data_IF_129190103611
#
_entry.id   IF_129190103611
#
_cell.length_a   1.000
_cell.length_b   1.000
_cell.length_c   1.000
_cell.angle_alpha   90.00
_cell.angle_beta   90.00
_cell.angle_gamma   90.00
#
_symmetry.space_group_name_H-M   'P 1'
#
loop_
_entity.id
_entity.type
_entity.pdbx_description
1 polymer ?
#
# COMPACT_ATOMS: atom_id res chain seq x y z
N UNK A 1 23.48 -21.56 8.89
CA UNK A 1 22.33 -21.53 8.15
C UNK A 1 21.40 -19.77 8.19
N UNK A 2 22.44 -18.78 7.33
CA UNK A 2 22.55 -17.88 7.30
C UNK A 2 20.61 -17.05 7.16
N UNK A 3 19.82 -16.71 7.71
CA UNK A 3 18.83 -16.37 8.07
C UNK A 3 19.02 -14.94 6.54
N UNK A 4 18.54 -15.71 5.48
CA UNK A 4 18.17 -14.45 4.43
C UNK A 4 16.65 -13.51 5.05
N UNK A 5 17.12 -12.38 5.64
CA UNK A 5 16.67 -11.12 6.03
C UNK A 5 15.60 -10.92 4.66
N UNK A 6 14.78 -11.36 4.08
CA UNK A 6 13.95 -10.99 2.62
C UNK A 6 14.34 -9.28 2.77
N UNK A 7 15.19 -8.63 2.49
CA UNK A 7 14.91 -7.05 2.10
C UNK A 7 13.75 -6.66 2.14
N UNK A 8 13.42 -6.05 2.72
CA UNK A 8 11.97 -5.35 2.36
C UNK A 8 11.67 -5.05 1.30
N UNK A 9 12.74 -4.44 0.51
CA UNK A 9 12.83 -3.86 -0.48
C UNK A 9 12.60 -4.63 -2.05
N UNK A 10 12.36 -6.19 -1.63
CA UNK A 10 12.44 -7.19 -2.36
C UNK A 10 11.11 -8.29 -2.24
N UNK A 11 10.24 -8.13 -1.17
CA UNK A 11 8.86 -8.10 -1.06
C UNK A 11 7.53 -6.87 -1.80
N UNK A 12 7.21 -8.24 -2.70
CA UNK A 12 5.87 -7.60 -3.98
C UNK A 12 5.02 -6.72 -3.68
N UNK A 13 4.74 -6.91 -2.46
CA UNK A 13 4.15 -5.38 -1.47
C UNK A 13 5.04 -3.66 -1.72
N UNK A 14 5.84 -4.33 -1.40
CA UNK A 14 6.55 -3.53 -1.67
C UNK A 14 7.06 -2.53 -2.94
N UNK A 15 7.61 -3.71 -3.59
CA UNK A 15 7.99 -3.25 -5.04
C UNK A 15 5.99 -2.50 -5.93
N UNK A 16 5.01 -3.17 -5.74
CA UNK A 16 4.24 -2.83 -6.14
C UNK A 16 3.64 -1.47 -5.49
N UNK A 17 3.64 -1.23 -4.31
CA UNK A 17 3.84 0.47 -3.62
C UNK A 17 4.72 1.22 -4.44
N UNK A 18 5.90 1.10 -4.69
CA UNK A 18 7.56 1.72 -5.09
C UNK A 18 6.41 2.30 -6.63
N UNK A 19 5.96 1.22 -7.20
CA UNK A 19 5.54 1.36 -8.45
C UNK A 19 4.53 2.36 -8.35
N UNK A 20 3.48 2.32 -7.37
CA UNK A 20 2.46 3.32 -7.34
C UNK A 20 2.95 4.50 -7.26
N UNK A 21 3.53 4.67 -6.20
CA UNK A 21 4.35 6.18 -5.95
C UNK A 21 5.18 6.73 -7.30
N UNK A 22 5.85 5.78 -8.15
CA UNK A 22 6.78 6.16 -9.14
C UNK A 22 5.41 6.93 -10.29
N UNK A 23 4.29 6.10 -10.38
CA UNK A 23 2.67 7.10 -11.18
C UNK A 23 2.31 7.71 -10.37
N UNK A 24 2.36 7.51 -9.29
CA UNK A 24 1.89 9.19 -8.94
C UNK A 24 2.73 10.75 -9.09
N UNK A 25 3.89 10.27 -9.07
CA UNK A 25 5.31 11.37 -9.64
C UNK A 25 4.76 11.57 -10.76
N UNK A 26 4.58 10.83 -11.62
CA UNK A 26 4.63 11.11 -13.23
C UNK A 26 2.80 11.90 -13.52
N UNK A 27 1.77 11.29 -12.87
CA UNK A 27 0.86 12.24 -13.11
C UNK A 27 0.75 13.33 -12.41
N UNK A 28 1.25 14.01 -11.69
CA UNK A 28 1.25 14.30 -10.75
C UNK A 28 1.22 16.17 -11.43
N UNK A 29 2.55 16.54 -12.21
CA UNK A 29 2.93 17.57 -13.21
C UNK A 29 1.45 17.70 -14.03
N UNK A 30 0.89 17.03 -14.21
CA UNK A 30 -0.22 17.57 -15.02
C UNK A 30 -1.85 17.78 -14.59
N UNK A 31 -1.55 17.50 -13.22
CA UNK A 31 -3.02 18.03 -12.36
C UNK A 31 -3.20 19.68 -12.25
N UNK A 32 -4.76 20.51 -12.77
CA UNK A 32 -4.82 21.51 -12.39
C UNK A 32 -3.94 22.11 -11.35
N UNK A 33 -3.47 23.51 -11.54
CA UNK A 33 -2.95 24.16 -10.86
C UNK A 33 -3.55 24.46 -9.33
N UNK A 34 -4.34 24.28 -9.09
CA UNK A 34 -5.27 24.60 -8.08
C UNK A 34 -5.35 23.67 -7.01
N UNK A 35 -4.86 22.34 -7.37
CA UNK A 35 -5.01 20.78 -6.74
C UNK A 35 -3.81 20.53 -6.53
N UNK A 36 -3.07 21.07 -7.05
CA UNK A 36 -1.57 20.14 -7.74
C UNK A 36 -0.88 19.92 -6.29
N UNK A 37 -0.52 21.26 -5.85
CA UNK A 37 -0.17 21.40 -4.43
C UNK A 37 -1.00 21.38 -3.04
N UNK A 38 -2.27 20.76 -3.34
CA UNK A 38 -3.04 20.34 -2.12
C UNK A 38 -2.86 18.27 -2.48
N UNK A 39 -4.19 18.45 -3.21
CA UNK A 39 -4.16 16.99 -3.89
C UNK A 39 -3.50 15.87 -4.17
N UNK A 40 -2.45 16.80 -4.93
CA UNK A 40 -1.37 15.83 -6.10
C UNK A 40 -0.08 16.21 -4.36
N UNK A 41 0.21 16.85 -4.02
CA UNK A 41 1.25 17.11 -2.84
C UNK A 41 0.40 15.56 -1.59
N UNK A 42 -0.21 15.67 -1.38
CA UNK A 42 -1.16 14.54 -0.45
C UNK A 42 -0.89 13.32 -0.92
N UNK A 43 -1.03 13.00 -2.46
CA UNK A 43 -0.99 11.50 -2.70
C UNK A 43 0.17 11.27 -2.70
N UNK A 44 1.17 12.40 -3.20
CA UNK A 44 2.60 12.18 -3.06
C UNK A 44 3.23 11.49 -1.19
N UNK A 45 2.49 12.23 -0.37
CA UNK A 45 2.63 11.67 0.79
C UNK A 45 2.24 10.84 1.47
N UNK A 46 1.17 10.48 0.96
CA UNK A 46 0.63 9.10 1.17
C UNK A 46 1.50 8.17 0.63
N UNK A 47 1.69 8.15 -0.36
CA UNK A 47 2.16 7.30 -1.21
C UNK A 47 4.14 7.03 -0.68
N UNK A 48 4.75 7.90 -0.51
CA UNK A 48 5.96 7.37 0.92
C UNK A 48 5.27 7.18 2.10
N UNK A 49 4.08 7.30 2.20
CA UNK A 49 4.14 7.05 3.90
C UNK A 49 3.67 5.68 3.59
N UNK A 50 3.43 4.89 2.59
CA UNK A 50 3.06 3.44 2.13
C UNK A 50 4.23 2.76 2.30
N UNK A 51 5.40 3.17 1.58
CA UNK A 51 6.51 2.69 1.69
C UNK A 51 7.41 2.67 3.18
N UNK A 52 6.95 3.27 3.76
CA UNK A 52 7.56 3.83 4.74
C UNK A 52 6.48 2.58 5.95
N UNK A 53 5.40 2.39 5.93
CA UNK A 53 4.28 1.33 6.79
C UNK A 53 4.51 0.05 6.60
N UNK A 54 5.12 -0.20 5.01
CA UNK A 54 5.43 -1.24 4.74
C UNK A 54 6.50 -1.76 4.96
N UNK A 55 7.83 -0.74 5.58
CA UNK A 55 8.99 -1.06 5.98
C UNK A 55 8.99 -1.17 7.71
N UNK A 56 8.19 -0.31 8.23
CA UNK A 56 7.87 -0.19 9.44
C UNK A 56 7.50 -1.46 10.01
N UNK A 57 6.05 -2.03 9.36
CA UNK A 57 5.47 -3.65 9.44
C UNK A 57 6.89 -4.94 9.66
N UNK A 58 7.49 -4.90 8.39
CA UNK A 58 8.44 -5.92 7.85
C UNK A 58 9.77 -5.98 9.46
N UNK A 59 10.15 -4.83 9.54
CA UNK A 59 11.44 -4.29 10.92
C UNK A 59 10.92 -4.65 12.53
N UNK A 60 9.18 -3.87 12.68
CA UNK A 60 8.84 -3.95 14.06
C UNK A 60 8.19 -5.42 13.94
N UNK A 61 8.25 -6.51 14.24
CA UNK A 61 7.17 -7.52 13.89
C UNK A 61 6.33 -7.59 15.46
N UNK A 62 6.73 -7.01 16.72
CA UNK A 62 5.73 -6.83 17.32
C UNK A 62 4.22 -5.75 17.22
N UNK A 63 4.54 -5.30 16.50
CA UNK A 63 3.38 -4.03 15.90
C UNK A 63 3.52 -4.25 14.73
N UNK A 64 3.55 -5.03 14.05
CA UNK A 64 3.60 -5.35 12.34
C UNK A 64 2.13 -4.99 12.39
N UNK A 65 1.11 -5.74 13.00
CA UNK A 65 0.07 -5.65 12.55
C UNK A 65 -0.68 -3.72 12.94
N UNK A 66 -0.30 -3.41 14.25
CA UNK A 66 -0.61 -1.66 13.71
C UNK A 66 -0.04 -0.84 12.71
N UNK A 67 0.86 -1.60 11.97
CA UNK A 67 1.66 -0.65 10.84
C UNK A 67 0.81 -1.04 9.68
N UNK A 68 0.57 -2.00 9.60
CA UNK A 68 -0.28 -2.50 8.24
C UNK A 68 -1.92 -1.70 8.79
N UNK A 69 -2.51 -1.90 9.53
CA UNK A 69 -3.84 -1.38 9.80
C UNK A 69 -3.51 0.44 9.42
N UNK A 70 -2.52 1.23 9.86
CA UNK A 70 -1.72 2.77 9.58
C UNK A 70 -2.07 2.28 8.04
N UNK A 71 -1.15 1.64 7.31
CA UNK A 71 -1.04 1.46 5.72
C UNK A 71 -2.00 1.33 5.27
N UNK A 72 -3.15 0.23 5.74
CA UNK A 72 -4.60 0.88 5.01
C UNK A 72 -5.54 2.03 4.96
N UNK A 73 -4.92 2.68 6.37
CA UNK A 73 -6.01 3.52 6.29
C UNK A 73 -5.50 4.99 5.09
N UNK A 74 -4.28 5.23 4.99
CA UNK A 74 -3.52 5.60 4.18
C UNK A 74 -3.90 5.30 2.71
N UNK A 75 -3.96 4.28 2.62
CA UNK A 75 -4.42 3.53 1.42
C UNK A 75 -5.55 3.85 0.43
N UNK A 76 -6.93 3.36 1.78
CA UNK A 76 -8.17 3.88 1.35
C UNK A 76 -7.92 5.01 0.81
N UNK A 77 -7.13 6.08 1.81
CA UNK A 77 -7.00 7.94 1.40
C UNK A 77 -6.81 7.98 -0.14
N UNK A 78 -5.90 7.42 -0.19
CA UNK A 78 -5.10 7.38 -1.83
C UNK A 78 -5.83 7.11 -3.00
N UNK A 79 -6.72 5.66 -2.77
CA UNK A 79 -7.88 5.20 -3.87
C UNK A 79 -8.68 6.24 -4.06
N UNK A 80 -9.12 7.06 -2.53
CA UNK A 80 -10.49 7.67 -2.90
C UNK A 80 -9.81 9.07 -3.62
N UNK A 81 -8.71 9.77 -3.91
CA UNK A 81 -7.90 10.62 -4.13
C UNK A 81 -7.89 10.53 -5.54
N UNK A 82 -6.99 8.75 -6.01
CA UNK A 82 -6.93 8.32 -7.25
C UNK A 82 -8.01 8.41 -8.33
N UNK A 83 -9.43 8.31 -7.36
CA UNK A 83 -10.46 7.89 -8.43
C UNK A 83 -11.10 9.36 -8.54
N UNK A 84 -10.73 10.32 -7.57
CA UNK A 84 -11.03 11.48 -8.20
C UNK A 84 -10.48 12.49 -8.81
N UNK A 85 -9.34 12.28 -9.10
CA UNK A 85 -8.27 12.81 -10.18
C UNK A 85 -8.64 12.04 -11.49
N UNK A 86 -9.05 10.68 -11.67
CA UNK A 86 -9.87 9.93 -12.35
C UNK A 86 -10.66 10.25 -12.90
N UNK A 87 -11.83 10.51 -12.53
CA UNK A 87 -13.23 11.11 -12.42
C UNK A 87 -13.16 12.49 -13.16
N UNK A 88 -12.56 13.44 -12.48
CA UNK A 88 -11.80 14.45 -12.95
C UNK A 88 -11.44 14.60 -14.04
N UNK A 89 -10.95 13.78 -15.14
CA UNK A 89 -9.79 13.34 -16.16
C UNK A 89 -8.36 14.07 -15.89
N UNK A 90 -7.76 14.32 -14.85
CA UNK A 90 -6.43 14.83 -14.28
C UNK A 90 -5.13 13.89 -14.88
N UNK A 91 -5.85 12.49 -15.12
CA UNK A 91 -4.99 12.11 -15.60
C UNK A 91 -5.31 11.60 -17.36
N UNK A 92 -4.12 11.95 -17.62
CA UNK A 92 -3.79 11.52 -19.17
C UNK A 92 -3.62 10.27 -19.73
N UNK A 93 -4.31 9.52 -20.78
CA UNK A 93 -5.01 8.44 -20.95
C UNK A 93 -5.43 7.47 -20.34
N UNK A 94 -6.50 6.71 -21.02
CA UNK A 94 -7.37 5.91 -20.53
C UNK A 94 -6.39 4.41 -20.14
N UNK A 95 -5.45 4.22 -20.88
CA UNK A 95 -4.95 3.00 -19.94
C UNK A 95 -3.63 3.43 -19.06
N UNK A 96 -3.33 3.90 -18.71
CA UNK A 96 -2.82 4.90 -17.32
C UNK A 96 -3.74 4.76 -16.33
N UNK A 97 -4.73 5.57 -16.19
CA UNK A 97 -5.50 5.15 -15.50
C UNK A 97 -6.00 3.66 -15.16
N UNK A 98 -6.17 2.95 -16.29
CA UNK A 98 -6.39 1.57 -15.80
C UNK A 98 -5.62 0.86 -15.11
N UNK A 99 -4.32 1.00 -15.92
CA UNK A 99 -3.02 0.66 -14.93
C UNK A 99 -2.94 0.81 -13.80
N UNK A 100 -2.83 2.19 -13.33
CA UNK A 100 -3.08 2.58 -11.67
C UNK A 100 -3.93 1.79 -11.20
N UNK A 101 -4.89 1.49 -11.33
CA UNK A 101 -6.27 1.06 -10.56
C UNK A 101 -5.65 -0.51 -10.86
N UNK A 102 -5.43 -0.74 -11.33
CA UNK A 102 -5.34 -2.44 -11.29
C UNK A 102 -3.86 -2.69 -10.57
N UNK A 103 -2.77 -1.65 -10.31
CA UNK A 103 -1.80 -1.67 -9.36
C UNK A 103 -2.47 -1.62 -7.71
N UNK A 104 -3.15 -0.96 -7.63
CA UNK A 104 -4.04 -0.51 -6.14
C UNK A 104 -4.75 -1.69 -6.22
N UNK A 105 -5.36 -1.98 -6.69
CA UNK A 105 -6.22 -3.67 -6.46
C UNK A 105 -5.28 -4.90 -5.92
N UNK A 106 -3.82 -5.10 -6.76
CA UNK A 106 -3.09 -5.86 -6.38
C UNK A 106 -1.98 -5.32 -4.94
N UNK A 107 -2.18 -4.34 -4.72
CA UNK A 107 -1.70 -3.56 -3.52
C UNK A 107 -2.36 -4.09 -2.35
N UNK A 108 -3.78 -3.77 -2.41
CA UNK A 108 -4.81 -4.21 -1.94
C UNK A 108 -5.25 -5.58 -1.01
N UNK A 109 -5.15 -6.47 -2.13
CA UNK A 109 -5.11 -7.83 -2.27
C UNK A 109 -3.98 -8.18 -1.24
N UNK A 110 -2.82 -7.89 -1.38
CA UNK A 110 -1.32 -8.29 -0.98
C UNK A 110 -1.55 -8.11 0.81
N UNK A 111 -2.19 -6.71 0.76
CA UNK A 111 -1.94 -6.08 2.35
C UNK A 111 -3.26 -6.61 2.95
N UNK A 112 -4.23 -6.81 2.73
CA UNK A 112 -5.12 -8.09 3.17
C UNK A 112 -4.92 -8.91 3.38
N UNK A 113 -4.67 -10.16 2.36
CA UNK A 113 -3.33 -11.27 2.55
C UNK A 113 -2.37 -11.11 3.72
N UNK A 114 -1.90 -10.60 3.61
CA UNK A 114 -0.31 -10.31 5.02
C UNK A 114 -1.33 -9.80 6.17
N UNK A 115 -2.16 -9.36 6.16
CA UNK A 115 -3.17 -9.51 8.12
C UNK A 115 -3.40 -10.62 7.78
N UNK A 116 -4.07 -11.01 7.26
CA UNK A 116 -4.96 -12.24 7.16
C UNK A 116 -4.42 -13.56 7.96
N UNK A 117 -3.03 -13.58 7.15
CA UNK A 117 -1.82 -14.05 7.82
C UNK A 117 -1.47 -13.90 8.96
N UNK A 118 -1.75 -13.48 9.76
CA UNK A 118 -1.16 -12.56 11.13
C UNK A 118 -2.57 -12.79 11.77
N UNK A 119 -3.61 -12.45 11.81
CA UNK A 119 -4.59 -13.51 12.48
C UNK A 119 -5.01 -14.47 12.59
N UNK A 120 -5.24 -15.54 11.62
CA UNK A 120 -4.83 -17.14 11.31
C UNK A 120 -4.15 -17.91 12.51
N UNK A 121 -2.86 -17.16 12.24
CA UNK A 121 -1.66 -17.45 13.17
C UNK A 121 -2.18 -17.03 14.91
N UNK A 122 -2.87 -16.33 15.29
CA UNK A 122 -3.28 -16.28 16.45
C UNK A 122 -4.43 -17.08 17.30
N UNK A 123 -5.21 -17.67 16.05
CA UNK A 123 -6.39 -18.31 16.12
C UNK A 123 -5.70 -19.99 16.55
N UNK A 124 -4.40 -20.79 16.23
CA UNK A 124 -4.08 -21.81 16.08
C UNK A 124 -3.53 -21.71 17.15
N UNK A 125 -2.68 -20.73 17.79
CA UNK A 125 -2.10 -20.76 18.96
C UNK A 125 -2.76 -21.05 20.24
N UNK A 126 -4.10 -21.05 20.04
CA UNK A 126 -5.32 -20.68 21.00
C UNK A 126 -5.87 -22.04 21.00
N UNK A 127 -5.70 -23.42 20.88
CA UNK A 127 -6.21 -24.42 20.61
C UNK A 127 -5.49 -25.11 22.04
N UNK A 128 -6.32 -25.59 23.08
CA UNK A 128 -6.02 -26.19 23.50
C UNK A 128 -5.47 -28.24 23.45
N UNK A 129 -4.14 -27.66 23.79
CA UNK A 129 -3.95 -29.99 23.36
C UNK A 129 -4.53 -30.82 24.28
N UNK A 130 -6.12 -30.64 23.81
CA UNK A 130 -6.61 -31.81 24.59
C UNK A 130 -8.16 -32.30 23.96
N UNK A 131 -7.63 -33.46 22.78
CA UNK A 131 -8.34 -34.58 22.61
C UNK A 131 -7.59 -35.26 21.54
N UNK A 132 -6.66 -36.53 22.18
CA UNK A 132 -6.76 -37.62 21.84
C UNK A 132 -5.94 -38.37 22.84
#
# INVERSE_FOLDING_TARGET
MGNQLKLVSNTRIYLDARALLDEILDIMPNFPRAYKFSVGAKMQDLGIGLIEDIAAAYMDKPNRLRHLIVFQTKFETLKTLMRIAGERQWIKGMGRHAHIIELMDAIGKQSTAWKNSMTAKKGVEQMPESES
#
